data_IF_233701517354
#
_entry.id   IF_233701517354
#
_cell.length_a   1.000
_cell.length_b   1.000
_cell.length_c   1.000
_cell.angle_alpha   90.00
_cell.angle_beta   90.00
_cell.angle_gamma   90.00
#
_symmetry.space_group_name_H-M   'P 1'
#
loop_
_entity.id
_entity.type
_entity.pdbx_description
1 polymer ?
#
# COMPACT_ATOMS: atom_id res chain seq x y z
N UNK A 1 5.18 12.54 13.06
CA UNK A 1 5.64 12.57 11.80
C UNK A 1 4.64 11.96 11.21
N UNK A 2 4.56 13.15 9.98
CA UNK A 2 4.08 12.90 8.59
C UNK A 2 4.08 12.08 7.56
N UNK A 3 3.41 11.59 6.79
CA UNK A 3 3.65 10.43 5.68
C UNK A 3 4.97 10.86 4.76
N UNK A 4 4.96 12.25 4.39
CA UNK A 4 5.90 12.88 3.54
C UNK A 4 7.97 12.12 4.19
N UNK A 5 7.20 12.46 5.58
CA UNK A 5 8.51 12.40 6.22
C UNK A 5 8.96 10.80 6.20
N UNK A 6 7.92 9.77 6.77
CA UNK A 6 7.86 8.29 6.68
C UNK A 6 8.58 7.93 5.38
N UNK A 7 8.04 8.21 4.04
CA UNK A 7 8.35 7.65 3.21
C UNK A 7 9.64 8.00 2.51
N UNK A 8 10.00 9.63 2.73
CA UNK A 8 11.35 9.94 2.60
C UNK A 8 12.28 9.28 3.71
N UNK A 9 12.17 8.88 4.83
CA UNK A 9 12.70 8.29 5.64
C UNK A 9 13.69 6.18 4.86
N UNK A 10 12.28 5.70 4.54
CA UNK A 10 12.35 4.58 4.24
C UNK A 10 12.68 4.23 2.80
N UNK A 11 12.27 5.44 2.10
CA UNK A 11 12.98 5.42 0.64
C UNK A 11 14.34 5.81 0.56
N UNK A 12 15.16 6.50 1.80
CA UNK A 12 16.32 6.66 1.48
C UNK A 12 17.26 5.43 2.53
N UNK A 13 16.52 4.99 3.46
CA UNK A 13 17.18 3.47 3.97
C UNK A 13 16.92 2.47 3.18
N UNK A 14 16.32 2.37 2.00
CA UNK A 14 16.33 1.09 1.09
C UNK A 14 17.33 1.49 0.34
N UNK A 15 17.64 3.07 -0.64
CA UNK A 15 18.21 2.83 -1.34
C UNK A 15 19.68 2.74 -1.25
N UNK A 16 20.05 2.72 -0.04
CA UNK A 16 21.72 2.30 0.89
C UNK A 16 21.98 1.22 1.16
N UNK A 17 20.86 -0.16 0.60
CA UNK A 17 21.29 -1.40 0.79
C UNK A 17 21.52 -1.74 -0.56
N UNK A 18 22.55 -2.94 -0.90
CA UNK A 18 22.76 -3.79 -1.97
C UNK A 18 22.09 -4.53 -2.40
N UNK A 19 20.95 -4.73 -1.75
CA UNK A 19 19.80 -5.65 -2.27
C UNK A 19 18.51 -5.32 -2.12
N UNK A 20 18.14 -4.02 -2.41
CA UNK A 20 16.97 -2.98 -2.26
C UNK A 20 16.18 -3.90 -3.02
N UNK A 21 16.39 -4.19 -4.26
CA UNK A 21 15.34 -4.27 -5.35
C UNK A 21 14.92 -5.78 -4.80
N UNK A 22 15.40 -6.64 -4.17
CA UNK A 22 14.42 -7.54 -3.97
C UNK A 22 13.80 -7.73 -2.33
N UNK A 23 14.25 -6.94 -1.68
CA UNK A 23 13.68 -6.51 -0.37
C UNK A 23 11.77 -5.43 -1.01
N UNK A 24 11.84 -4.54 -1.99
CA UNK A 24 10.88 -4.29 -1.56
C UNK A 24 10.81 -2.90 -3.15
N UNK A 25 10.14 -2.01 -2.95
CA UNK A 25 10.25 -0.80 -3.96
C UNK A 25 9.35 0.56 -3.41
N UNK A 26 10.39 1.78 -3.22
CA UNK A 26 9.62 2.78 -2.18
C UNK A 26 9.79 4.00 -4.03
N UNK A 27 8.77 3.98 -4.70
CA UNK A 27 8.86 4.93 -5.85
C UNK A 27 8.99 6.40 -5.90
N UNK A 28 9.52 7.35 -6.30
CA UNK A 28 8.98 8.71 -6.56
C UNK A 28 7.94 8.66 -6.64
N UNK A 29 7.39 10.16 -5.95
CA UNK A 29 5.75 10.50 -6.52
C UNK A 29 5.67 10.74 -7.81
N UNK A 30 4.40 10.51 -7.84
CA UNK A 30 3.90 10.63 -9.40
C UNK A 30 4.14 12.36 -10.08
N UNK A 31 4.78 12.68 -11.26
CA UNK A 31 4.98 14.62 -11.41
C UNK A 31 3.51 14.60 -12.31
N UNK A 32 2.83 14.21 -12.77
CA UNK A 32 1.48 14.06 -13.61
C UNK A 32 0.42 13.13 -13.36
N UNK A 33 -0.52 13.11 -12.95
CA UNK A 33 -1.80 12.09 -12.69
C UNK A 33 -2.66 12.36 -13.42
N UNK A 34 -2.82 11.47 -14.63
CA UNK A 34 -3.80 11.78 -15.81
C UNK A 34 -5.32 12.10 -14.91
N UNK A 35 -6.14 12.86 -16.06
CA UNK A 35 -7.18 12.98 -15.27
C UNK A 35 -8.19 12.00 -15.43
N UNK A 36 -8.25 10.92 -15.82
CA UNK A 36 -9.20 10.04 -15.86
C UNK A 36 -8.93 9.12 -14.29
N UNK A 37 -7.23 9.07 -14.43
CA UNK A 37 -6.90 8.21 -12.48
C UNK A 37 -7.59 9.28 -11.87
N UNK A 38 -7.72 10.70 -11.74
CA UNK A 38 -7.71 11.77 -10.82
C UNK A 38 -9.51 11.77 -10.72
N UNK A 39 -9.97 11.18 -11.74
CA UNK A 39 -10.87 10.97 -11.48
C UNK A 39 -12.36 9.71 -10.79
N UNK A 40 -10.97 8.84 -10.80
CA UNK A 40 -11.34 7.66 -10.33
C UNK A 40 -11.02 7.15 -8.69
N UNK A 41 -10.03 8.03 -8.41
CA UNK A 41 -9.52 7.56 -6.89
C UNK A 41 -9.33 8.55 -5.92
N UNK A 42 -9.75 8.34 -4.70
CA UNK A 42 -9.64 9.33 -3.80
C UNK A 42 -9.16 10.34 -3.43
N UNK A 43 -9.62 11.55 -2.77
CA UNK A 43 -8.51 12.79 -2.71
C UNK A 43 -6.75 12.32 -1.79
N UNK A 44 -7.48 11.64 -0.64
CA UNK A 44 -6.41 11.15 0.17
C UNK A 44 -5.35 10.11 -0.77
N UNK A 45 -5.64 9.40 -1.95
CA UNK A 45 -5.03 8.42 -2.72
C UNK A 45 -4.14 8.88 -3.66
N UNK A 46 -4.71 10.15 -4.20
CA UNK A 46 -4.32 11.27 -5.04
C UNK A 46 -3.07 11.94 -4.39
N UNK A 47 -2.98 12.41 -3.33
CA UNK A 47 -2.22 12.89 -1.79
C UNK A 47 -0.87 12.16 -1.83
N UNK A 48 -1.41 10.64 -1.60
CA UNK A 48 -0.13 9.52 -1.54
C UNK A 48 0.93 9.41 -2.70
N UNK A 49 0.02 9.48 -4.54
CA UNK A 49 0.44 9.28 -5.34
C UNK A 49 1.43 10.03 -5.92
N UNK A 50 1.42 11.38 -5.26
CA UNK A 50 2.32 12.40 -5.36
C UNK A 50 3.60 12.25 -4.43
N UNK A 51 3.24 12.02 -3.09
CA UNK A 51 4.54 11.14 -2.64
C UNK A 51 5.49 9.92 -3.28
N UNK A 52 4.66 9.13 -3.37
CA UNK A 52 4.78 7.52 -4.04
C UNK A 52 4.19 6.80 -4.76
N UNK A 53 4.58 6.71 -5.87
CA UNK A 53 3.71 6.40 -7.39
C UNK A 53 3.37 4.66 -6.94
N UNK A 54 2.74 4.41 -6.70
CA UNK A 54 2.55 3.29 -6.04
C UNK A 54 3.65 2.13 -5.06
N UNK A 55 3.87 1.21 -5.64
CA UNK A 55 5.49 0.64 -5.01
C UNK A 55 4.91 -1.19 -4.74
N UNK A 56 6.36 -1.77 -3.75
CA UNK A 56 6.24 -2.91 -3.37
C UNK A 56 6.84 -2.96 -2.47
N UNK A 57 6.02 -3.12 -1.29
CA UNK A 57 6.01 -3.66 0.18
C UNK A 57 5.79 -4.83 0.47
N UNK A 58 7.02 -5.71 0.58
CA UNK A 58 6.29 -7.25 0.71
C UNK A 58 5.08 -8.03 -0.10
N UNK A 59 4.08 -8.18 0.57
CA UNK A 59 3.28 -9.02 0.43
C UNK A 59 1.82 -7.87 -0.36
N UNK A 60 2.53 -6.56 0.14
CA UNK A 60 1.44 -5.97 -0.64
C UNK A 60 2.06 -5.05 -1.82
N UNK A 61 1.44 -5.26 -2.75
CA UNK A 61 1.68 -4.34 -4.21
C UNK A 61 0.94 -3.17 -4.07
N UNK A 62 0.92 -1.95 -4.38
CA UNK A 62 0.57 -0.81 -5.08
C UNK A 62 0.40 -0.75 -6.35
N UNK A 63 -0.97 0.20 -6.83
CA UNK A 63 -0.58 0.01 -8.47
C UNK A 63 -0.05 1.57 -8.64
N UNK A 64 0.60 2.11 -9.39
CA UNK A 64 0.92 3.29 -9.70
C UNK A 64 -0.54 3.82 -10.37
N UNK A 65 -0.05 5.52 -11.11
CA UNK A 65 -0.95 6.16 -11.40
C UNK A 65 -1.24 5.49 -12.74
N UNK A 66 -0.16 5.18 -13.55
CA UNK A 66 -0.44 4.52 -14.84
C UNK A 66 -1.16 2.53 -14.79
N UNK A 67 -0.59 2.57 -13.95
CA UNK A 67 -1.53 0.88 -13.65
C UNK A 67 -2.94 1.05 -13.24
N UNK A 68 -3.54 2.17 -12.47
CA UNK A 68 -4.64 2.02 -12.13
C UNK A 68 -5.83 1.29 -13.01
N UNK A 69 -6.04 2.43 -14.27
CA UNK A 69 -6.49 2.04 -14.80
C UNK A 69 -7.24 1.04 -15.48
N UNK A 70 -5.79 -0.25 -15.75
CA UNK A 70 -5.91 -1.17 -16.45
C UNK A 70 -5.97 -2.30 -15.19
N UNK A 71 -6.55 -2.26 -13.94
CA UNK A 71 -6.69 -2.81 -12.49
C UNK A 71 -7.85 -3.00 -12.19
N UNK A 72 -8.76 -2.45 -12.60
CA UNK A 72 -10.11 -2.30 -12.46
C UNK A 72 -11.30 -3.19 -12.68
N UNK A 73 -10.84 -4.48 -13.36
CA UNK A 73 -11.52 -5.97 -13.79
C UNK A 73 -12.13 -6.57 -12.49
N UNK A 74 -11.57 -6.28 -11.45
CA UNK A 74 -11.78 -7.27 -10.50
C UNK A 74 -12.80 -6.26 -9.23
N UNK A 75 -12.83 -5.71 -9.75
CA UNK A 75 -14.36 -4.70 -8.93
C UNK A 75 -15.51 -5.64 -8.55
N UNK A 76 -15.99 -5.54 -7.50
CA UNK A 76 -17.12 -6.76 -7.70
C UNK A 76 -18.60 -5.05 -7.97
N UNK A 77 -19.54 -5.54 -8.73
CA UNK A 77 -20.80 -5.06 -8.96
C UNK A 77 -21.78 -4.02 -8.31
N UNK A 78 -21.75 -5.02 -7.35
CA UNK A 78 -22.49 -4.53 -6.08
C UNK A 78 -21.71 -3.30 -5.54
N UNK A 79 -20.75 -3.02 -5.43
CA UNK A 79 -19.68 -1.94 -4.86
C UNK A 79 -19.10 -0.81 -6.16
N UNK A 80 -20.24 -0.10 -6.24
CA UNK A 80 -20.07 0.81 -7.26
C UNK A 80 -19.23 2.16 -6.99
N UNK A 81 -18.58 2.46 -5.57
CA UNK A 81 -17.73 3.00 -4.61
C UNK A 81 -16.47 2.96 -4.71
N UNK A 82 -16.33 1.26 -5.18
CA UNK A 82 -14.97 0.84 -4.97
C UNK A 82 -14.09 1.07 -6.16
N UNK A 83 -12.81 0.98 -5.72
CA UNK A 83 -11.71 0.71 -6.85
C UNK A 83 -10.22 0.02 -6.73
N UNK A 84 -9.95 -0.57 -7.13
CA UNK A 84 -8.64 -1.57 -6.81
C UNK A 84 -7.59 -0.90 -6.52
N UNK A 85 -6.87 -0.53 -5.58
CA UNK A 85 -5.60 0.15 -5.41
C UNK A 85 -4.09 -0.72 -5.47
N UNK A 86 -4.58 -1.65 -5.40
CA UNK A 86 -3.22 -2.75 -5.36
C UNK A 86 -3.45 -4.24 -5.29
N UNK A 87 -2.97 -5.02 -4.86
CA UNK A 87 -2.88 -6.51 -4.22
C UNK A 87 -2.11 -6.67 -2.93
N UNK A 88 -3.14 -7.97 -2.11
CA UNK A 88 -2.04 -8.59 -1.21
C UNK A 88 -2.10 -10.16 -1.70
N UNK A 89 -0.96 -10.27 -1.91
CA UNK A 89 -0.86 -11.95 -2.70
C UNK A 89 -1.15 -12.38 -3.04
N UNK A 90 -1.82 -11.39 -4.80
CA UNK A 90 -2.91 -11.76 -5.37
C UNK A 90 -3.93 -11.52 -5.53
N UNK A 91 -4.49 -11.50 -4.57
CA UNK A 91 -5.93 -11.14 -3.78
C UNK A 91 -6.10 -9.22 -3.93
N UNK A 92 -7.27 -8.64 -4.78
CA UNK A 92 -7.13 -7.01 -4.56
C UNK A 92 -7.50 -6.51 -3.27
N UNK A 93 -7.05 -5.45 -3.45
CA UNK A 93 -6.79 -4.32 -2.07
C UNK A 93 -7.96 -3.27 -3.04
N UNK A 94 -8.76 -3.58 -2.09
CA UNK A 94 -10.35 -1.84 -2.63
C UNK A 94 -10.01 -0.74 -1.66
N UNK A 95 -10.48 0.66 -2.31
CA UNK A 95 -10.60 1.58 -1.56
C UNK A 95 -11.73 2.04 -2.02
N UNK A 96 -12.54 2.25 -0.76
CA UNK A 96 -14.11 3.19 -0.57
C UNK A 96 -14.11 4.60 -0.82
N UNK A 97 -14.54 5.10 -2.14
CA UNK A 97 -13.78 6.28 -2.26
C UNK A 97 -14.75 6.83 -1.50
N UNK A 98 -16.03 6.41 -1.16
CA UNK A 98 -16.97 7.47 -0.12
C UNK A 98 -16.04 7.43 1.33
N UNK A 99 -15.80 6.13 1.79
CA UNK A 99 -15.33 6.26 3.41
C UNK A 99 -13.96 6.93 3.08
N UNK A 100 -13.37 6.62 2.28
CA UNK A 100 -11.68 6.75 1.85
C UNK A 100 -11.15 5.40 2.68
N UNK A 101 -11.44 4.29 2.96
CA UNK A 101 -10.93 3.34 3.68
C UNK A 101 -10.83 1.54 2.81
N UNK A 102 -9.58 1.59 3.00
CA UNK A 102 -8.90 0.12 2.62
C UNK A 102 -9.39 -1.27 2.68
N UNK A 103 -10.12 -1.47 2.17
CA UNK A 103 -10.75 -3.21 2.32
C UNK A 103 -9.67 -4.33 2.09
N UNK A 104 -10.00 -5.24 2.60
CA UNK A 104 -8.98 -6.06 2.70
C UNK A 104 -9.35 -7.67 2.20
N UNK A 105 -8.75 -7.96 1.28
CA UNK A 105 -9.37 -9.72 1.01
C UNK A 105 -9.93 -10.52 1.88
N UNK A 106 -10.95 -10.90 1.79
CA UNK A 106 -11.42 -12.08 3.02
C UNK A 106 -10.81 -12.69 3.20
N UNK A 107 -10.33 -13.69 2.17
CA UNK A 107 -9.73 -14.91 2.61
C UNK A 107 -7.93 -15.32 2.59
N UNK A 108 -7.74 -13.81 2.36
CA UNK A 108 -6.07 -14.29 2.24
C UNK A 108 -5.35 -14.55 4.02
N UNK A 109 -5.79 -13.76 4.94
CA UNK A 109 -5.27 -13.82 6.19
C UNK A 109 -6.40 -13.98 7.40
N UNK A 110 -6.74 -14.81 8.04
CA UNK A 110 -7.16 -14.85 9.29
C UNK A 110 -6.94 -13.46 9.93
N UNK A 111 -8.08 -13.21 10.71
CA UNK A 111 -7.90 -12.04 11.54
C UNK A 111 -8.04 -10.55 10.78
N UNK A 112 -8.04 -10.84 9.38
CA UNK A 112 -8.25 -9.46 9.09
C UNK A 112 -9.53 -9.30 7.46
N UNK A 113 -10.25 -10.35 7.90
CA UNK A 113 -11.50 -10.39 7.07
C UNK A 113 -12.51 -9.49 7.77
N UNK A 114 -13.27 -8.72 6.70
CA UNK A 114 -14.00 -7.56 6.69
C UNK A 114 -13.62 -6.69 7.32
N UNK A 115 -12.11 -6.29 7.70
CA UNK A 115 -11.61 -5.14 8.02
C UNK A 115 -11.28 -3.75 7.49
N UNK A 116 -11.76 -3.08 7.63
CA UNK A 116 -11.99 -1.76 6.74
C UNK A 116 -11.09 -0.65 7.60
N UNK A 117 -9.54 -0.33 6.90
CA UNK A 117 -9.09 0.23 8.15
C UNK A 117 -8.73 2.00 6.69
N UNK A 118 -8.85 3.06 7.55
CA UNK A 118 -8.62 4.71 6.98
C UNK A 118 -7.25 4.09 6.56
N UNK A 119 -7.04 5.23 4.89
CA UNK A 119 -6.16 5.11 4.16
C UNK A 119 -4.72 5.42 4.99
N UNK A 120 -4.94 6.64 6.24
CA UNK A 120 -3.41 7.24 6.84
C UNK A 120 -3.45 6.15 7.06
N UNK A 121 -3.92 5.29 8.16
CA UNK A 121 -3.51 4.26 8.89
C UNK A 121 -2.78 2.96 8.25
N UNK A 122 -3.94 2.35 7.07
CA UNK A 122 -3.28 1.92 6.24
C UNK A 122 -2.03 2.18 5.67
N UNK A 123 -0.91 3.62 5.11
CA UNK A 123 -0.17 3.63 4.90
C UNK A 123 0.86 3.52 5.87
N UNK A 124 0.85 3.74 7.16
CA UNK A 124 1.58 4.34 8.24
C UNK A 124 1.83 3.10 8.75
N UNK A 125 0.88 2.59 9.14
CA UNK A 125 0.92 1.25 10.03
C UNK A 125 1.01 -0.21 9.56
N UNK A 126 -0.17 -0.27 8.27
CA UNK A 126 0.40 -1.58 7.92
C UNK A 126 1.60 -1.82 6.15
N UNK A 127 1.67 -0.72 5.93
CA UNK A 127 2.46 -0.63 4.71
C UNK A 127 4.15 -0.31 5.55
N UNK A 128 4.33 1.05 6.39
CA UNK A 128 5.68 1.05 6.91
C UNK A 128 5.55 1.15 8.28
N UNK A 129 4.52 0.57 9.01
CA UNK A 129 4.63 0.09 10.52
C UNK A 129 4.47 -1.29 10.73
N UNK A 130 4.53 -1.66 12.39
CA UNK A 130 3.90 -2.78 13.28
C UNK A 130 3.31 -3.47 12.67
N UNK A 131 1.88 -2.87 11.99
CA UNK A 131 0.74 -3.80 11.45
C UNK A 131 1.06 -4.67 10.39
N UNK A 132 1.93 -4.60 9.70
CA UNK A 132 2.65 -5.23 8.28
C UNK A 132 2.76 -6.81 9.28
N UNK A 133 3.70 -6.79 10.13
CA UNK A 133 4.32 -7.67 11.02
C UNK A 133 2.91 -8.64 11.53
N UNK A 134 1.87 -8.14 12.63
CA UNK A 134 1.10 -8.12 12.89
C UNK A 134 -0.01 -8.80 12.17
N UNK A 135 -0.63 -8.03 11.63
CA UNK A 135 -1.58 -8.25 10.45
C UNK A 135 -1.17 -8.85 9.16
N UNK A 136 -0.75 -8.71 8.76
CA UNK A 136 -0.15 -9.27 7.09
C UNK A 136 0.74 -10.13 7.20
N UNK A 137 1.66 -10.57 7.65
CA UNK A 137 2.27 -11.61 7.79
C UNK A 137 2.08 -12.63 8.48
N UNK A 138 2.14 -12.04 10.05
CA UNK A 138 2.30 -12.73 11.45
C UNK A 138 3.77 -12.80 11.91
N UNK A 139 3.48 -13.09 13.17
CA UNK A 139 4.87 -13.40 14.10
C UNK A 139 5.68 -14.43 13.58
N UNK A 140 4.89 -15.70 13.44
CA UNK A 140 5.58 -16.45 13.09
C UNK A 140 6.35 -16.60 11.88
N UNK A 141 6.17 -15.53 10.44
CA UNK A 141 7.18 -15.47 9.39
C UNK A 141 8.30 -14.43 9.65
N UNK A 142 9.57 -15.18 9.89
CA UNK A 142 10.26 -14.49 10.21
C UNK A 142 11.09 -14.09 9.10
N UNK A 143 10.87 -14.97 8.35
CA UNK A 143 11.77 -14.49 6.65
C UNK A 143 10.82 -13.41 5.57
N UNK A 144 10.21 -12.73 6.23
CA UNK A 144 9.82 -12.15 5.11
C UNK A 144 10.58 -10.16 5.40
N UNK A 145 11.47 -10.39 4.15
CA UNK A 145 12.87 -9.43 3.99
C UNK A 145 11.53 -7.72 4.03
N UNK A 146 10.27 -7.57 3.62
CA UNK A 146 9.96 -6.54 4.10
C UNK A 146 9.99 -6.31 5.58
N UNK A 147 9.42 -7.00 6.39
CA UNK A 147 9.16 -7.25 7.73
C UNK A 147 10.65 -6.73 8.48
N UNK A 148 11.46 -7.11 7.98
CA UNK A 148 12.72 -7.49 8.65
C UNK A 148 13.45 -5.93 8.57
N UNK A 149 13.10 -5.72 7.22
CA UNK A 149 13.67 -3.34 6.58
C UNK A 149 13.12 -3.06 7.61
N UNK A 150 11.50 -2.82 7.59
CA UNK A 150 10.87 -2.07 8.79
C UNK A 150 11.68 -2.03 10.19
N UNK A 151 11.97 -3.11 11.03
CA UNK A 151 12.39 -3.48 11.71
C UNK A 151 13.98 -2.86 12.21
N UNK A 152 14.65 -2.69 10.89
CA UNK A 152 16.16 -2.76 11.08
C UNK A 152 16.05 -1.15 10.72
N UNK A 153 15.17 -0.76 10.03
CA UNK A 153 15.31 0.77 9.50
C UNK A 153 14.19 1.98 10.42
N UNK A 154 13.56 1.22 11.83
CA UNK A 154 12.64 1.94 12.39
C UNK A 154 13.06 3.59 12.81
N UNK A 155 11.94 4.42 12.96
CA UNK A 155 11.97 5.59 12.62
C UNK A 155 11.33 6.63 14.47
N UNK A 156 12.43 6.78 14.60
CA UNK A 156 13.01 7.03 16.15
C UNK A 156 11.73 8.18 16.50
#
# INVERSE_FOLDING_TARGET
MNLETIIIHYRNRLASLPDATLIGEIPEGAENIPPEVLQLIAPVHSAFLKLCNGGSFGDIILWSAEELLENQYRVPSEQPSWYEIGQLLYEPLFLDKHSQCVIFPTDVYEGIEGIEVDFDTFTREYIFGSKYKEKIIGYDNEDDDWSAFLSNSFVS
#
